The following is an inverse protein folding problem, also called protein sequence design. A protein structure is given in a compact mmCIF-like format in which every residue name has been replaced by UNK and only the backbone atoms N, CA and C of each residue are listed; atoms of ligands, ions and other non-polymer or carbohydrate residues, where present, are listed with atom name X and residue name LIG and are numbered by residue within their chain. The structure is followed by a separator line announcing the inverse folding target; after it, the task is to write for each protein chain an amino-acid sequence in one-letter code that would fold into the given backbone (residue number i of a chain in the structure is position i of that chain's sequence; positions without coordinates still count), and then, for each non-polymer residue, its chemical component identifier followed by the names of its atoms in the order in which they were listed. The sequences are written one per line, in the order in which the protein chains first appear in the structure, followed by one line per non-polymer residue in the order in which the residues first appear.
data_IF_753244220561
#
_entry.id   IF_753244220561
#
_cell.length_a   1.000
_cell.length_b   1.000
_cell.length_c   1.000
_cell.angle_alpha   90.00
_cell.angle_beta   90.00
_cell.angle_gamma   90.00
#
_symmetry.space_group_name_H-M   'P 1'
#
loop_
_entity.id
_entity.type
_entity.pdbx_description
1 polymer ?
#
# COMPACT_ATOMS: atom_id res chain seq x y z
N UNK A 1 11.98 25.65 -10.79
CA UNK A 1 11.83 26.51 -9.36
C UNK A 1 10.13 27.05 -9.72
N UNK A 2 9.42 26.17 -8.39
CA UNK A 2 7.87 26.72 -8.55
C UNK A 2 7.76 28.19 -7.77
N UNK A 3 7.35 28.99 -8.75
CA UNK A 3 6.75 30.42 -8.35
C UNK A 3 5.64 30.24 -7.40
N UNK A 4 6.24 30.68 -6.28
CA UNK A 4 5.14 30.50 -4.84
C UNK A 4 4.48 32.07 -4.99
N UNK A 5 3.22 32.12 -4.92
CA UNK A 5 2.42 34.08 -4.96
C UNK A 5 2.12 34.34 -3.10
N UNK A 6 2.85 33.50 -2.32
CA UNK A 6 2.58 34.15 -0.78
C UNK A 6 4.14 34.52 -0.38
N UNK A 7 4.37 35.26 0.24
CA UNK A 7 5.37 35.27 0.77
C UNK A 7 5.85 34.74 2.00
N UNK A 8 7.06 33.82 2.36
CA UNK A 8 7.81 32.97 3.43
C UNK A 8 7.74 31.76 2.94
N UNK A 9 7.16 31.67 1.35
CA UNK A 9 7.07 30.02 1.17
C UNK A 9 8.37 29.61 0.91
N UNK A 10 9.51 30.24 0.18
CA UNK A 10 10.69 29.60 0.56
C UNK A 10 11.68 29.21 1.76
N UNK A 11 11.40 29.69 2.91
CA UNK A 11 11.37 29.12 4.10
C UNK A 11 10.75 27.91 4.15
N UNK A 12 9.93 28.11 3.87
CA UNK A 12 9.11 26.65 3.94
C UNK A 12 9.26 25.16 2.98
N UNK A 13 10.05 26.07 1.36
CA UNK A 13 10.69 25.16 1.00
C UNK A 13 12.09 24.44 1.62
N UNK A 14 12.46 25.37 2.11
CA UNK A 14 13.63 25.07 3.21
C UNK A 14 13.88 23.53 4.09
N UNK A 15 12.43 23.92 5.04
CA UNK A 15 11.88 22.85 5.61
C UNK A 15 11.77 21.51 4.87
N UNK A 16 10.71 21.90 3.53
CA UNK A 16 10.28 20.13 3.35
C UNK A 16 11.43 20.09 2.44
N UNK A 17 12.47 20.58 1.96
CA UNK A 17 13.68 19.68 1.32
C UNK A 17 14.05 18.87 2.47
N UNK A 18 14.59 19.84 4.01
CA UNK A 18 15.34 19.45 4.98
C UNK A 18 14.47 18.10 5.33
N UNK A 19 12.99 17.72 5.34
CA UNK A 19 12.70 16.99 6.06
C UNK A 19 12.54 15.61 4.91
N UNK A 20 12.26 16.04 3.32
CA UNK A 20 13.02 15.28 2.17
C UNK A 20 14.23 14.40 2.82
N UNK A 21 15.13 14.87 3.17
CA UNK A 21 16.36 15.03 3.37
C UNK A 21 16.66 13.33 4.59
N UNK A 22 15.79 13.87 5.30
CA UNK A 22 16.16 13.32 6.58
C UNK A 22 15.11 12.08 6.49
N UNK A 23 14.35 12.37 5.70
CA UNK A 23 13.18 10.96 5.60
C UNK A 23 13.84 10.14 5.11
N UNK A 24 13.98 10.56 4.06
CA UNK A 24 15.14 9.15 3.19
C UNK A 24 16.63 8.65 3.89
N UNK A 25 17.47 9.48 4.36
CA UNK A 25 18.30 8.77 5.31
C UNK A 25 17.60 7.87 6.00
N UNK A 26 16.38 8.31 7.20
CA UNK A 26 15.82 7.67 7.99
C UNK A 26 15.12 6.27 7.01
N UNK A 27 14.61 5.94 6.08
CA UNK A 27 13.98 4.96 5.65
C UNK A 27 14.90 4.55 4.84
N UNK A 28 16.11 4.65 4.27
CA UNK A 28 16.99 4.30 3.21
C UNK A 28 16.00 4.25 1.80
N UNK A 29 15.43 4.97 1.77
CA UNK A 29 14.79 4.99 0.28
C UNK A 29 15.43 6.18 -0.58
N UNK A 30 14.82 6.48 -2.06
CA UNK A 30 15.38 6.94 -3.10
C UNK A 30 14.54 8.30 -3.00
N UNK A 31 13.06 8.18 -2.83
CA UNK A 31 12.18 8.80 -2.94
C UNK A 31 11.22 9.37 -1.84
N UNK A 32 10.70 10.48 -1.36
CA UNK A 32 10.05 10.70 -0.28
C UNK A 32 8.76 11.76 -0.53
N UNK A 33 7.62 11.23 -0.25
CA UNK A 33 6.52 12.60 -0.90
C UNK A 33 5.75 12.73 0.54
N UNK A 34 6.07 13.94 0.85
CA UNK A 34 6.00 15.10 2.40
C UNK A 34 4.76 15.51 2.44
N UNK A 35 3.79 16.10 1.25
CA UNK A 35 2.99 16.79 0.99
C UNK A 35 1.61 15.79 1.53
N UNK A 36 1.69 15.03 1.77
CA UNK A 36 0.35 14.13 1.89
C UNK A 36 -0.11 14.39 3.60
N UNK A 37 -1.00 15.22 4.16
CA UNK A 37 -1.16 15.07 4.98
C UNK A 37 -2.53 13.89 6.44
N UNK A 38 -2.23 13.01 5.45
CA UNK A 38 -2.97 11.98 6.34
C UNK A 38 -2.59 10.35 5.95
N UNK A 39 -2.77 9.58 6.72
CA UNK A 39 -2.61 8.19 6.39
C UNK A 39 -3.40 7.22 5.40
N UNK A 40 -4.61 8.54 4.77
CA UNK A 40 -5.59 7.66 3.88
C UNK A 40 -5.36 8.43 2.82
N UNK A 41 -4.73 9.95 2.76
CA UNK A 41 -4.51 10.61 1.71
C UNK A 41 -3.30 9.81 1.32
N UNK A 42 -2.65 9.63 1.97
CA UNK A 42 -0.85 8.51 1.58
C UNK A 42 -1.34 7.12 0.80
N UNK A 43 -2.44 6.88 1.14
CA UNK A 43 -2.69 5.46 0.20
C UNK A 43 -3.55 5.72 -0.89
N UNK A 44 -4.26 6.86 -0.60
CA UNK A 44 -4.61 7.97 -1.59
C UNK A 44 -4.26 7.67 -3.14
N UNK A 45 -2.59 8.24 -2.64
CA UNK A 45 -2.00 8.58 -3.47
C UNK A 45 -1.54 7.64 -4.17
N UNK A 46 -1.01 6.36 -3.16
CA UNK A 46 -0.44 5.21 -3.76
C UNK A 46 -1.30 4.63 -4.85
N UNK A 47 -2.69 4.26 -4.40
CA UNK A 47 -3.78 3.58 -5.10
C UNK A 47 -3.85 4.26 -6.54
N UNK A 48 -3.74 5.50 -6.60
CA UNK A 48 -3.88 6.37 -7.76
C UNK A 48 -2.68 6.25 -8.63
N UNK A 49 -1.77 6.25 -8.28
CA UNK A 49 -0.53 6.01 -8.86
C UNK A 49 -0.06 4.65 -9.25
N UNK A 50 -0.75 3.54 -8.47
CA UNK A 50 -0.92 2.50 -9.37
C UNK A 50 -1.43 2.34 -10.28
N UNK A 51 -3.11 2.35 -10.25
CA UNK A 51 -3.84 2.83 -11.26
C UNK A 51 -3.17 3.34 -12.58
N UNK A 52 -2.65 4.77 -12.09
CA UNK A 52 -1.73 4.84 -13.50
C UNK A 52 -0.79 4.05 -14.08
N UNK A 53 0.03 3.43 -13.20
CA UNK A 53 1.09 2.74 -13.90
C UNK A 53 0.71 1.49 -14.35
N UNK A 54 -0.19 1.40 -13.97
CA UNK A 54 -1.49 -0.17 -14.87
C UNK A 54 -1.81 0.10 -16.27
N UNK A 55 -2.01 1.26 -16.44
CA UNK A 55 -2.65 2.15 -17.45
C UNK A 55 -1.87 2.83 -18.48
N UNK A 56 -0.53 2.88 -17.43
CA UNK A 56 0.32 4.04 -18.76
C UNK A 56 0.66 3.47 -20.20
N UNK A 57 0.19 2.61 -20.45
CA UNK A 57 1.15 1.76 -21.94
C UNK A 57 -0.48 2.11 -23.34
N UNK A 58 -1.84 2.60 -22.17
CA UNK A 58 -2.82 3.07 -23.10
C UNK A 58 -3.53 4.24 -22.44
N UNK A 59 -3.33 4.96 -22.47
CA UNK A 59 -4.10 6.29 -21.91
C UNK A 59 -5.39 7.03 -22.69
N UNK A 60 -5.28 6.27 -23.70
CA UNK A 60 -6.49 6.79 -24.79
C UNK A 60 -7.88 5.89 -24.51
N UNK A 61 -8.05 4.46 -23.60
CA UNK A 61 -9.10 3.77 -22.81
C UNK A 61 -9.23 4.28 -21.25
N UNK A 62 -10.57 4.24 -21.12
CA UNK A 62 -11.06 4.72 -19.77
C UNK A 62 -9.90 3.28 -18.77
N UNK A 63 -9.08 4.18 -18.12
CA UNK A 63 -8.24 3.77 -16.71
C UNK A 63 -9.46 1.92 -16.28
N UNK A 64 -8.46 1.09 -16.34
CA UNK A 64 -9.06 -0.21 -15.42
C UNK A 64 -8.39 -0.30 -14.07
N UNK A 65 -9.54 -0.40 -13.30
CA UNK A 65 -8.95 -0.49 -11.95
C UNK A 65 -7.87 -1.89 -11.37
N UNK A 66 -7.28 -1.78 -10.28
CA UNK A 66 -6.30 -2.84 -9.93
C UNK A 66 -7.68 -4.04 -9.95
N UNK A 67 -7.01 -5.18 -10.92
CA UNK A 67 -7.89 -6.80 -10.99
C UNK A 67 -7.84 -7.41 -9.65
N UNK A 68 -6.80 -7.50 -8.50
CA UNK A 68 -6.67 -7.85 -7.24
C UNK A 68 -5.72 -7.27 -6.59
N UNK A 69 -6.43 -7.17 -5.35
CA UNK A 69 -5.25 -6.64 -4.12
C UNK A 69 -5.86 -7.80 -2.75
N UNK A 70 -3.90 -7.88 -2.48
CA UNK A 70 -4.21 -8.48 -1.21
C UNK A 70 -3.72 -7.69 -0.10
N UNK A 71 -4.49 -7.94 0.63
CA UNK A 71 -4.53 -7.04 2.53
C UNK A 71 -4.64 -7.77 3.89
N UNK A 72 -4.20 -6.80 4.92
CA UNK A 72 -4.63 -7.26 5.75
C UNK A 72 -6.39 -7.38 6.38
N UNK A 73 -7.08 -8.51 6.85
CA UNK A 73 -8.26 -8.17 6.94
C UNK A 73 -8.82 -7.12 7.86
N UNK A 74 -9.71 -6.10 7.64
CA UNK A 74 -9.82 -5.19 9.38
C UNK A 74 -9.99 -6.30 10.35
N UNK A 75 -11.20 -7.20 10.26
CA UNK A 75 -11.67 -7.91 11.74
C UNK A 75 -9.76 -8.56 12.23
N UNK A 76 -9.01 -8.62 11.81
CA UNK A 76 -7.33 -9.00 12.06
C UNK A 76 -6.61 -8.15 12.56
N UNK A 77 -6.96 -6.98 12.27
CA UNK A 77 -6.51 -5.66 12.47
C UNK A 77 -6.00 -5.28 11.41
N UNK A 78 -6.47 -5.44 10.68
CA UNK A 78 -5.89 -4.55 8.96
C UNK A 78 -6.43 -3.17 8.75
N UNK A 79 -6.02 -1.92 8.83
CA UNK A 79 -6.14 -0.53 8.54
C UNK A 79 -7.26 -0.18 7.60
N UNK A 80 -8.00 0.44 7.71
CA UNK A 80 -9.40 0.35 7.35
C UNK A 80 -8.98 1.34 5.53
N UNK A 81 -8.01 2.24 5.70
CA UNK A 81 -7.89 2.87 4.32
C UNK A 81 -7.63 2.13 3.40
N UNK A 82 -7.10 0.80 3.90
CA UNK A 82 -6.55 -0.45 2.92
C UNK A 82 -7.88 -1.12 2.24
N UNK A 83 -8.95 -1.27 2.98
CA UNK A 83 -9.92 -1.83 2.93
C UNK A 83 -10.79 -1.30 1.76
N UNK A 84 -11.87 -1.92 0.86
CA UNK A 84 -12.76 -1.67 -0.24
C UNK A 84 -13.91 -0.50 0.49
N UNK A 85 -14.28 -0.61 1.90
CA UNK A 85 -14.77 0.50 2.60
C UNK A 85 -13.81 2.03 2.79
N UNK A 86 -12.78 2.03 2.71
CA UNK A 86 -11.41 3.07 2.68
C UNK A 86 -11.49 3.66 1.72
N UNK A 87 -10.11 3.98 1.57
CA UNK A 87 -9.47 4.42 0.52
C UNK A 87 -9.17 3.71 -1.11
N UNK A 88 -8.91 2.37 -0.84
CA UNK A 88 -9.44 1.57 -1.62
C UNK A 88 -10.39 1.56 -2.30
N UNK A 89 -11.42 1.70 -2.40
CA UNK A 89 -12.59 2.00 -2.91
C UNK A 89 -12.77 2.11 -4.12
N UNK A 90 -12.33 2.91 -4.23
CA UNK A 90 -12.38 3.57 -6.14
C UNK A 90 -11.67 2.92 -6.94
N UNK A 91 -10.63 1.97 -6.34
CA UNK A 91 -8.93 1.78 -7.33
C UNK A 91 -9.27 0.74 -7.76
N UNK A 92 -10.33 -0.10 -6.76
CA UNK A 92 -9.56 -2.11 -6.99
C UNK A 92 -11.59 -2.27 -8.23
N UNK A 93 -11.26 -3.25 -8.74
CA UNK A 93 -12.30 -3.76 -9.34
C UNK A 93 -13.33 -4.29 -8.44
N UNK A 94 -14.36 -4.66 -9.48
CA UNK A 94 -15.45 -5.47 -8.74
C UNK A 94 -16.42 -6.20 -9.46
N UNK A 95 -16.71 -7.12 -8.96
CA UNK A 95 -17.45 -8.09 -10.05
C UNK A 95 -18.60 -7.12 -10.45
N UNK A 96 -19.11 -7.99 -11.71
CA UNK A 96 -20.05 -6.79 -12.32
C UNK A 96 -21.54 -7.31 -12.03
N UNK A 97 -21.74 -8.57 -11.40
CA UNK A 97 -23.00 -8.80 -11.09
C UNK A 97 -23.25 -9.02 -9.30
N UNK A 98 -21.97 -9.46 -8.90
CA UNK A 98 -21.74 -9.40 -6.97
C UNK A 98 -21.89 -8.05 -6.75
N UNK A 99 -21.24 -7.09 -7.18
CA UNK A 99 -20.44 -6.11 -6.86
C UNK A 99 -19.32 -6.60 -5.65
N UNK A 100 -19.06 -7.86 -5.66
CA UNK A 100 -17.78 -8.23 -4.86
C UNK A 100 -16.49 -7.25 -5.19
N UNK A 101 -16.19 -6.35 -4.41
CA UNK A 101 -14.57 -5.87 -4.45
C UNK A 101 -13.58 -7.08 -4.89
N UNK A 102 -12.58 -6.87 -5.84
CA UNK A 102 -11.49 -8.00 -6.34
C UNK A 102 -10.31 -8.00 -5.16
N UNK A 103 -10.73 -8.23 -3.60
CA UNK A 103 -9.72 -8.30 -2.93
C UNK A 103 -9.52 -9.64 -1.83
N UNK A 104 -8.64 -10.35 -1.88
CA UNK A 104 -8.02 -11.36 -1.53
C UNK A 104 -7.42 -11.04 0.04
N UNK A 105 -8.23 -11.52 1.51
CA UNK A 105 -7.32 -11.31 2.49
C UNK A 105 -6.03 -12.61 2.58
N UNK A 106 -5.04 -11.62 3.74
CA UNK A 106 -3.93 -12.60 4.28
C UNK A 106 -4.80 -13.53 5.24
N UNK A 107 -4.90 -15.19 5.01
CA UNK A 107 -4.91 -15.59 5.68
C UNK A 107 -3.99 -16.14 7.45
N UNK A 108 -5.13 -16.43 8.24
CA UNK A 108 -3.91 -16.00 9.41
C UNK A 108 -4.17 -17.52 10.52
N UNK A 109 -3.13 -17.36 11.37
CA UNK A 109 -3.49 -18.92 11.61
C UNK A 109 -4.50 -19.28 12.74
N UNK A 110 -5.22 -20.63 12.72
CA UNK A 110 -6.49 -20.90 13.77
C UNK A 110 -5.87 -20.78 14.87
N UNK A 111 -4.86 -20.77 15.49
CA UNK A 111 -4.37 -20.69 16.85
C UNK A 111 -4.37 -19.24 17.07
N UNK A 112 -3.40 -18.31 16.23
CA UNK A 112 -3.37 -16.92 16.28
C UNK A 112 -4.21 -16.28 15.24
N UNK A 113 -4.98 -15.50 15.69
CA UNK A 113 -6.00 -14.86 14.54
C UNK A 113 -5.10 -13.27 13.88
N UNK A 114 -3.77 -12.81 14.56
CA UNK A 114 -3.31 -11.74 14.49
C UNK A 114 -1.77 -12.31 13.69
N UNK A 115 -1.89 -13.58 13.64
CA UNK A 115 -0.23 -13.66 12.89
C UNK A 115 -1.07 -14.20 11.69
N UNK A 116 -0.12 -14.09 10.87
CA UNK A 116 -0.07 -14.70 8.93
C UNK A 116 0.46 -15.94 8.81
N UNK A 117 -1.03 -16.44 8.33
CA UNK A 117 -0.25 -18.19 8.14
C UNK A 117 0.51 -17.68 6.69
N UNK A 118 1.75 -17.54 6.75
CA UNK A 118 2.42 -17.07 5.30
C UNK A 118 2.33 -18.29 4.55
N UNK A 119 2.33 -20.23 4.56
CA UNK A 119 2.43 -20.93 3.64
C UNK A 119 0.56 -20.91 2.81
N UNK A 120 0.13 -20.38 3.70
CA UNK A 120 -1.56 -20.38 3.06
C UNK A 120 -1.37 -18.52 2.33
N UNK A 121 -0.92 -17.80 2.94
CA UNK A 121 -0.85 -16.44 2.34
C UNK A 121 0.03 -17.01 0.47
N UNK A 122 1.24 -17.33 0.71
CA UNK A 122 1.90 -17.67 -0.53
C UNK A 122 1.02 -18.91 -1.80
N UNK A 123 0.57 -19.49 -1.20
CA UNK A 123 -0.83 -20.22 -2.05
C UNK A 123 -1.61 -18.83 -2.61
N UNK A 124 -2.20 -18.45 -2.23
CA UNK A 124 -3.35 -16.94 -2.81
C UNK A 124 -2.67 -16.66 -3.28
N UNK A 125 -1.19 -16.05 -3.26
CA UNK A 125 -0.24 -14.99 -4.16
C UNK A 125 -0.08 -15.61 -5.24
N UNK A 126 -0.01 -16.81 -5.51
CA UNK A 126 0.57 -17.42 -6.62
C UNK A 126 -0.95 -17.88 -7.27
N UNK A 127 -1.85 -17.83 -6.98
CA UNK A 127 -3.38 -18.24 -7.32
C UNK A 127 -4.15 -16.66 -7.94
N UNK A 128 -3.86 -15.67 -7.20
CA UNK A 128 -4.60 -14.72 -7.39
C UNK A 128 -3.51 -13.73 -8.11
N UNK A 129 -2.58 -13.38 -8.32
CA UNK A 129 -1.72 -12.51 -8.57
C UNK A 129 -1.82 -10.92 -8.59
N UNK A 130 -2.10 -10.82 -7.22
CA UNK A 130 -2.09 -9.63 -6.91
C UNK A 130 -1.40 -8.28 -7.34
N UNK A 131 -1.81 -7.32 -8.11
CA UNK A 131 -1.19 -6.10 -8.84
C UNK A 131 -0.55 -5.38 -7.54
N UNK A 132 -1.43 -5.28 -6.41
CA UNK A 132 -1.08 -4.69 -5.25
C UNK A 132 -1.23 -5.43 -3.96
N UNK A 133 -0.22 -5.72 -3.28
CA UNK A 133 -0.09 -6.15 -2.23
C UNK A 133 -0.05 -5.39 -0.95
N UNK A 134 -0.81 -5.40 0.14
CA UNK A 134 -1.09 -4.49 0.78
C UNK A 134 -0.42 -5.07 2.31
N UNK A 135 0.66 -4.54 3.03
CA UNK A 135 0.73 -5.32 4.25
C UNK A 135 0.76 -3.17 5.65
N UNK A 136 0.20 -4.09 6.70
CA UNK A 136 -0.19 -2.78 7.30
C UNK A 136 -1.39 -3.16 8.45
N UNK A 137 -1.51 -2.70 9.24
CA UNK A 137 -2.48 -3.15 10.46
C UNK A 137 -2.43 -1.93 11.58
N UNK A 138 -3.35 -1.83 11.91
CA UNK A 138 -3.99 -0.96 12.94
C UNK A 138 -3.13 -1.64 14.73
N UNK A 139 -3.56 -2.90 14.34
CA UNK A 139 -2.86 -4.13 15.37
C UNK A 139 -2.04 -4.62 15.15
N UNK A 140 -0.79 -4.28 15.62
CA UNK A 140 0.28 -4.74 15.15
C UNK A 140 0.79 -5.73 16.59
N UNK A 141 0.73 -6.63 16.73
CA UNK A 141 1.60 -7.64 17.63
C UNK A 141 2.62 -9.03 17.78
N UNK A 142 2.41 -9.09 16.48
CA UNK A 142 3.56 -9.79 15.45
C UNK A 142 4.28 -9.40 14.16
N UNK A 143 5.57 -9.43 14.29
CA UNK A 143 6.00 -8.90 12.69
C UNK A 143 5.89 -9.35 11.46
N UNK A 144 5.75 -8.55 11.02
CA UNK A 144 4.84 -9.20 9.56
C UNK A 144 5.68 -9.68 8.66
N UNK A 145 5.59 -10.78 7.69
CA UNK A 145 6.76 -11.41 6.95
C UNK A 145 7.40 -10.81 5.68
N UNK A 146 7.70 -9.42 5.41
CA UNK A 146 8.19 -8.67 4.69
C UNK A 146 9.00 -9.88 3.67
N UNK A 147 10.04 -9.98 4.02
CA UNK A 147 11.27 -10.93 3.70
C UNK A 147 10.74 -11.73 3.03
N UNK A 148 9.86 -12.95 3.40
CA UNK A 148 9.46 -13.81 2.84
C UNK A 148 8.42 -13.36 1.42
N UNK A 149 7.47 -12.83 1.83
CA UNK A 149 6.89 -11.94 0.95
C UNK A 149 7.08 -11.83 -0.50
N UNK A 150 8.34 -10.36 -0.26
CA UNK A 150 9.31 -10.22 -0.54
C UNK A 150 10.19 -11.15 -1.96
N UNK A 151 10.33 -12.52 -1.55
CA UNK A 151 10.99 -13.29 -1.93
C UNK A 151 10.28 -14.42 -2.88
N UNK A 152 8.81 -14.40 -2.13
CA UNK A 152 8.09 -14.58 -3.08
C UNK A 152 7.29 -14.43 -4.17
N UNK A 153 7.31 -12.61 -3.91
CA UNK A 153 6.74 -11.71 -5.06
C UNK A 153 7.55 -12.20 -6.11
N UNK A 154 8.70 -12.42 -5.93
CA UNK A 154 9.66 -12.39 -7.55
C UNK A 154 9.54 -13.59 -7.83
N UNK A 155 9.20 -14.63 -7.11
CA UNK A 155 9.26 -15.80 -8.31
C UNK A 155 7.74 -16.24 -8.32
N UNK A 156 6.33 -15.98 -7.89
CA UNK A 156 5.28 -16.28 -7.90
C UNK A 156 4.89 -14.88 -8.81
N UNK A 157 4.55 -13.87 -8.62
CA UNK A 157 4.07 -12.84 -9.00
C UNK A 157 5.05 -11.29 -9.42
N UNK A 158 5.34 -11.40 -10.16
CA UNK A 158 6.98 -10.60 -10.19
C UNK A 158 6.40 -9.44 -10.59
N UNK A 159 5.37 -9.01 -11.07
CA UNK A 159 4.16 -7.71 -11.57
C UNK A 159 4.10 -7.01 -10.38
N UNK A 160 3.92 -8.16 -9.14
CA UNK A 160 3.03 -7.23 -7.85
C UNK A 160 3.96 -6.50 -7.11
N UNK A 161 3.20 -5.38 -6.34
CA UNK A 161 3.56 -4.26 -5.94
C UNK A 161 3.58 -4.53 -4.77
N UNK A 162 4.68 -4.47 -3.12
CA UNK A 162 4.34 -4.88 -2.11
C UNK A 162 4.57 -3.40 -1.54
N UNK A 163 3.37 -2.94 -0.91
CA UNK A 163 3.92 -1.77 -0.22
C UNK A 163 3.20 -2.49 1.28
N UNK A 164 3.96 -1.35 2.20
CA UNK A 164 4.23 -1.45 3.65
C UNK A 164 3.14 -0.16 4.23
N UNK A 165 1.76 -0.22 4.58
CA UNK A 165 1.55 0.67 5.48
C UNK A 165 2.43 0.60 7.12
N UNK A 166 3.25 1.51 7.10
CA UNK A 166 3.64 1.74 9.07
C UNK A 166 3.09 2.76 9.55
N UNK A 167 2.01 2.99 9.48
CA UNK A 167 1.14 4.61 10.14
C UNK A 167 1.91 4.26 11.92
N UNK A 168 1.38 3.13 12.18
CA UNK A 168 1.24 2.70 13.59
C UNK A 168 2.54 1.86 13.99
N UNK A 169 3.85 2.10 13.40
CA UNK A 169 4.81 1.03 13.72
C UNK A 169 6.50 2.13 13.46
N UNK A 170 6.23 2.83 12.55
CA UNK A 170 7.37 3.29 11.92
C UNK A 170 8.45 4.00 13.18
N UNK A 171 7.74 4.37 14.16
CA UNK A 171 8.58 5.19 15.13
C UNK A 171 9.06 3.97 16.24
N UNK A 172 8.42 3.03 16.23
CA UNK A 172 8.34 1.66 17.18
C UNK A 172 9.75 0.77 16.73
N UNK A 173 9.75 0.65 15.27
CA UNK A 173 11.15 -0.37 14.81
C UNK A 173 12.37 0.64 14.43
N UNK A 174 13.86 0.09 14.96
CA UNK A 174 14.98 0.35 15.03
C UNK A 174 15.59 -0.83 14.49
#
# INVERSE_FOLDING_TARGET
AEIFYYQGTEFIDQVESLLVEQMRLFLGCPEVETRVISGQMANTAVFSAMVDYINRTDRRREPRRLSWVMNNHIIRGGHLSAQPMGALRDFVARDPITEKPAVVNFPVLKDNPYKMDVPAALALLEEYKPELIVLGKSMIIHKEPVAELRRAIKELSPESILMYDMAHVLGLIG
#
